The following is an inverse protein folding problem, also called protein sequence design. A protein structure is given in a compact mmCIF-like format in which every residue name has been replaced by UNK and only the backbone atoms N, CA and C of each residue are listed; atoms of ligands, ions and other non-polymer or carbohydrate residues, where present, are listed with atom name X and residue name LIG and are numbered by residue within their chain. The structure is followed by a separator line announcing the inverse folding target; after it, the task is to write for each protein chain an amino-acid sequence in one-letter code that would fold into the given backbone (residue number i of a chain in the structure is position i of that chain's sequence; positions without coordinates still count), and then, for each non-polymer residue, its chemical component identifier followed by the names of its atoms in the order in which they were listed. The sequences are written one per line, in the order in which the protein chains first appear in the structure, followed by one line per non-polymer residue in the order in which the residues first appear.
data_IF_325362861516
#
_entry.id   IF_325362861516
#
_cell.length_a   1.000
_cell.length_b   1.000
_cell.length_c   1.000
_cell.angle_alpha   90.00
_cell.angle_beta   90.00
_cell.angle_gamma   90.00
#
_symmetry.space_group_name_H-M   'P 1'
#
loop_
_entity.id
_entity.type
_entity.pdbx_description
1 polymer ?
#
# COMPACT_ATOMS: atom_id res chain seq x y z
N UNK A 1 -32.03 -10.33 9.73
CA UNK A 1 -31.51 -9.42 8.90
C UNK A 1 -30.27 -9.28 9.11
N UNK A 2 -29.30 -9.25 8.76
CA UNK A 2 -27.84 -9.34 8.43
C UNK A 2 -26.95 -8.01 7.87
N UNK A 3 -27.29 -6.70 8.46
CA UNK A 3 -26.53 -5.72 8.73
C UNK A 3 -24.90 -5.66 8.26
N UNK A 4 -25.10 -5.49 6.81
CA UNK A 4 -24.01 -5.50 5.77
C UNK A 4 -23.37 -3.82 6.88
N UNK A 5 -22.54 -4.30 7.39
CA UNK A 5 -21.06 -3.12 8.16
C UNK A 5 -20.73 -2.92 6.82
N UNK A 6 -21.16 -1.82 6.46
CA UNK A 6 -20.19 -1.00 5.17
C UNK A 6 -18.88 -0.76 5.97
N UNK A 7 -17.98 -1.59 5.28
CA UNK A 7 -16.46 -1.74 5.93
C UNK A 7 -15.79 -0.41 5.38
N UNK A 8 -16.42 0.50 6.72
CA UNK A 8 -15.54 1.70 6.44
C UNK A 8 -14.10 1.85 6.11
N UNK A 9 -13.29 2.43 5.35
CA UNK A 9 -11.66 2.61 5.30
C UNK A 9 -11.07 3.27 6.66
N UNK A 10 -10.51 1.93 6.64
CA UNK A 10 -9.93 1.97 8.42
C UNK A 10 -7.98 3.25 8.04
N UNK A 11 -7.78 3.87 9.07
CA UNK A 11 -6.53 4.33 9.01
C UNK A 11 -5.92 3.23 9.32
N UNK A 12 -4.29 2.85 9.07
CA UNK A 12 -3.29 2.02 9.16
C UNK A 12 -2.97 1.87 10.71
N UNK A 13 -3.36 2.92 11.64
CA UNK A 13 -2.67 2.97 12.94
C UNK A 13 -4.23 2.04 13.48
N UNK A 14 -5.41 2.49 13.14
CA UNK A 14 -6.78 1.97 13.56
C UNK A 14 -6.27 -0.27 13.29
N UNK A 15 -5.98 -0.05 12.32
CA UNK A 15 -6.02 -1.79 11.89
C UNK A 15 -4.66 -2.26 12.75
N UNK A 16 -3.67 -1.68 12.67
CA UNK A 16 -2.53 -2.04 13.92
C UNK A 16 -3.35 -2.34 15.35
N UNK A 17 -4.12 -1.06 16.17
CA UNK A 17 -4.17 -1.16 17.35
C UNK A 17 -5.42 -2.26 17.74
N UNK A 18 -5.88 -2.62 16.22
CA UNK A 18 -7.05 -3.88 16.21
C UNK A 18 -6.57 -5.10 16.38
N UNK A 19 -5.62 -5.13 15.53
CA UNK A 19 -4.71 -6.38 15.56
C UNK A 19 -3.94 -6.79 16.82
N UNK A 20 -3.27 -5.75 17.16
CA UNK A 20 -2.84 -5.54 18.34
C UNK A 20 -3.53 -6.10 19.81
N UNK A 21 -4.68 -5.62 19.95
CA UNK A 21 -5.36 -6.26 21.15
C UNK A 21 -6.26 -7.46 20.69
N UNK A 22 -6.69 -7.81 19.75
CA UNK A 22 -6.86 -9.15 19.32
C UNK A 22 -5.73 -10.06 20.02
N UNK A 23 -4.47 -10.46 19.45
CA UNK A 23 -3.51 -10.45 19.40
C UNK A 23 -2.59 -10.69 20.93
N UNK A 24 -3.14 -9.48 21.85
CA UNK A 24 -2.66 -9.70 23.41
C UNK A 24 -3.75 -10.62 24.08
N UNK A 25 -4.59 -10.24 24.13
CA UNK A 25 -6.37 -10.92 24.06
C UNK A 25 -6.06 -12.70 24.37
N UNK A 26 -5.45 -12.93 23.21
CA UNK A 26 -5.26 -14.19 22.78
C UNK A 26 -3.97 -14.86 23.61
N UNK A 27 -3.11 -13.74 23.34
CA UNK A 27 -1.40 -14.31 23.44
C UNK A 27 -2.06 -14.12 25.77
N UNK A 28 -2.94 -13.51 26.16
CA UNK A 28 -2.87 -13.95 27.81
C UNK A 28 -3.27 -15.56 27.88
N UNK A 29 -4.09 -16.03 27.19
CA UNK A 29 -5.54 -17.35 26.90
C UNK A 29 -4.65 -18.39 26.02
N UNK A 30 -3.30 -17.81 25.89
CA UNK A 30 -2.80 -19.22 25.27
C UNK A 30 -2.10 -19.96 26.03
N UNK A 31 -2.36 -21.55 25.51
CA UNK A 31 -2.09 -22.79 26.37
C UNK A 31 -0.29 -22.97 26.55
N UNK A 32 0.21 -23.13 25.10
CA UNK A 32 1.62 -23.79 25.27
C UNK A 32 2.56 -22.63 24.88
N UNK A 33 2.91 -21.69 25.85
CA UNK A 33 3.59 -20.99 26.39
C UNK A 33 5.22 -21.38 25.62
N UNK A 34 5.81 -22.06 26.28
CA UNK A 34 7.04 -22.81 26.05
C UNK A 34 7.13 -23.69 24.71
N UNK A 35 6.34 -23.76 23.81
CA UNK A 35 6.50 -24.51 22.69
C UNK A 35 6.51 -23.04 21.69
N UNK A 36 7.88 -22.74 21.19
CA UNK A 36 8.07 -21.56 20.35
C UNK A 36 7.54 -21.56 18.88
N UNK A 37 7.70 -22.87 18.46
CA UNK A 37 7.90 -23.21 17.02
C UNK A 37 5.91 -23.38 16.88
N UNK A 38 5.07 -24.00 18.03
CA UNK A 38 3.81 -24.23 17.96
C UNK A 38 3.18 -22.40 18.20
N UNK A 39 3.37 -22.15 19.13
CA UNK A 39 3.06 -20.94 18.87
C UNK A 39 3.34 -19.48 17.84
N UNK A 40 4.20 -19.90 17.46
CA UNK A 40 4.22 -19.13 15.94
C UNK A 40 3.55 -19.66 14.77
N UNK A 41 3.48 -21.10 14.65
CA UNK A 41 2.37 -21.70 13.59
C UNK A 41 0.75 -21.53 13.72
N UNK A 42 0.71 -20.96 15.30
CA UNK A 42 -1.32 -20.80 15.74
C UNK A 42 -1.24 -19.71 15.69
N UNK A 43 -0.18 -18.67 16.12
CA UNK A 43 -0.25 -17.30 15.99
C UNK A 43 -0.42 -17.22 13.91
N UNK A 44 0.17 -17.62 13.19
CA UNK A 44 0.01 -17.24 11.42
C UNK A 44 -1.35 -17.93 11.30
N UNK A 45 -1.48 -19.55 11.70
CA UNK A 45 -3.25 -19.88 11.30
C UNK A 45 -4.23 -19.12 11.45
N UNK A 46 -3.93 -18.28 13.47
CA UNK A 46 -5.25 -17.71 13.54
C UNK A 46 -5.17 -16.14 13.08
N UNK A 47 -4.18 -15.33 12.61
CA UNK A 47 -4.15 -13.62 12.52
C UNK A 47 -3.74 -13.41 11.02
N UNK A 48 -3.24 -14.33 10.21
CA UNK A 48 -2.87 -14.17 8.67
C UNK A 48 -3.99 -13.94 7.78
N UNK A 49 -5.34 -14.38 8.05
CA UNK A 49 -6.63 -14.07 7.35
C UNK A 49 -6.99 -12.77 8.09
N UNK A 50 -7.25 -12.59 9.42
CA UNK A 50 -7.44 -11.08 9.63
C UNK A 50 -6.90 -10.25 9.38
N UNK A 51 -4.95 -10.23 9.67
CA UNK A 51 -4.18 -9.35 8.61
C UNK A 51 -4.47 -9.14 7.53
N UNK A 52 -4.59 -9.78 6.63
CA UNK A 52 -4.75 -9.95 4.93
C UNK A 52 -6.41 -9.15 4.79
N UNK A 53 -7.56 -9.10 5.67
CA UNK A 53 -8.48 -8.49 5.60
C UNK A 53 -8.14 -6.98 6.40
N UNK A 54 -7.69 -6.56 7.41
CA UNK A 54 -7.32 -5.42 7.81
C UNK A 54 -6.46 -5.09 6.80
N UNK A 55 -5.15 -5.57 6.23
CA UNK A 55 -4.56 -4.69 5.06
C UNK A 55 -5.37 -4.45 4.04
N UNK A 56 -6.24 -4.91 3.41
CA UNK A 56 -7.05 -4.85 1.86
C UNK A 56 -8.03 -3.49 2.52
N UNK A 57 -8.52 -3.35 3.97
CA UNK A 57 -9.33 -2.12 4.42
C UNK A 57 -8.63 -1.07 4.66
N UNK A 58 -7.38 -0.98 4.92
CA UNK A 58 -6.61 -0.23 5.21
C UNK A 58 -5.47 0.23 3.96
N UNK A 59 -5.36 -0.38 2.86
CA UNK A 59 -4.83 -0.27 1.82
C UNK A 59 -5.84 0.21 0.87
N UNK A 60 -7.33 0.08 1.17
CA UNK A 60 -8.75 0.48 0.86
C UNK A 60 -8.67 2.06 0.78
N UNK A 61 -7.57 2.75 0.95
CA UNK A 61 -7.03 4.21 -0.04
C UNK A 61 -6.59 4.06 -1.43
N UNK A 62 -7.06 2.81 -2.07
CA UNK A 62 -7.28 2.12 -3.28
C UNK A 62 -8.41 2.90 -4.14
N UNK A 63 -8.35 3.94 -4.23
CA UNK A 63 -9.09 5.01 -5.15
C UNK A 63 -8.62 5.12 -6.68
N UNK A 64 -10.15 4.19 -6.74
CA UNK A 64 -9.84 4.22 -8.53
C UNK A 64 -9.17 5.35 -8.94
N UNK A 65 -7.89 5.04 -9.53
CA UNK A 65 -7.77 6.05 -10.76
C UNK A 65 -9.11 6.97 -11.79
N UNK A 66 -9.04 8.14 -10.57
CA UNK A 66 -10.48 8.94 -10.77
C UNK A 66 -9.87 9.84 -12.13
N UNK A 67 -11.42 10.58 -12.59
CA UNK A 67 -10.65 11.77 -13.09
C UNK A 67 -10.29 12.95 -13.06
N UNK A 68 -9.97 13.05 -11.43
CA UNK A 68 -9.08 13.77 -11.14
C UNK A 68 -7.77 13.95 -11.15
N UNK A 69 -7.24 12.20 -10.98
CA UNK A 69 -6.06 11.64 -11.25
C UNK A 69 -5.55 11.98 -12.81
N UNK A 70 -6.38 11.18 -13.58
CA UNK A 70 -6.43 11.78 -15.05
C UNK A 70 -6.60 13.22 -15.52
N UNK A 71 -7.04 13.93 -15.15
CA UNK A 71 -6.77 15.49 -15.05
C UNK A 71 -5.21 15.93 -14.83
N UNK A 72 -4.78 15.56 -13.79
CA UNK A 72 -3.52 15.65 -13.02
C UNK A 72 -2.74 15.40 -14.10
N UNK A 73 -1.95 13.56 -14.10
CA UNK A 73 -1.37 13.83 -15.68
C UNK A 73 -1.41 14.61 -16.31
N UNK A 74 -2.41 14.17 -17.14
CA UNK A 74 -2.82 15.13 -18.38
C UNK A 74 -2.20 16.72 -18.28
N UNK A 75 -2.34 17.39 -17.61
CA UNK A 75 -2.23 18.86 -16.93
C UNK A 75 -0.49 18.71 -16.95
N UNK A 76 -0.28 17.75 -15.97
CA UNK A 76 1.15 17.61 -15.82
C UNK A 76 1.87 17.13 -17.28
N UNK A 77 1.73 16.29 -17.93
CA UNK A 77 2.34 15.85 -19.25
C UNK A 77 2.25 17.01 -20.21
N UNK A 78 1.49 17.50 -20.18
CA UNK A 78 1.06 18.68 -21.25
C UNK A 78 1.89 20.00 -21.22
N UNK A 79 1.94 20.58 -19.60
CA UNK A 79 3.03 21.49 -18.98
C UNK A 79 4.25 20.77 -19.52
N UNK A 80 4.88 19.68 -18.81
CA UNK A 80 6.04 19.22 -19.59
C UNK A 80 6.50 19.35 -20.67
N UNK A 81 5.53 18.98 -21.92
CA UNK A 81 6.00 18.81 -23.04
C UNK A 81 5.69 20.24 -23.70
N UNK A 82 4.98 21.18 -23.18
CA UNK A 82 5.43 22.62 -23.10
C UNK A 82 6.59 23.46 -22.92
N UNK A 83 7.24 22.83 -21.73
CA UNK A 83 8.57 23.18 -21.32
C UNK A 83 9.79 23.37 -22.07
N UNK A 84 9.54 21.65 -22.56
CA UNK A 84 10.57 20.82 -24.00
C UNK A 84 10.07 21.81 -24.92
N UNK A 85 9.33 21.78 -25.36
CA UNK A 85 9.02 22.73 -26.71
C UNK A 85 9.62 24.20 -26.79
N UNK A 86 9.06 24.35 -25.83
CA UNK A 86 9.53 26.17 -25.63
C UNK A 86 11.15 26.36 -25.04
N UNK A 87 11.62 25.23 -24.62
CA UNK A 87 13.05 24.92 -24.38
C UNK A 87 13.61 25.01 -25.80
N UNK A 88 13.18 23.83 -26.08
CA UNK A 88 13.72 23.79 -27.37
C UNK A 88 13.64 24.83 -28.36
N UNK A 89 12.43 25.95 -29.00
CA UNK A 89 12.25 26.93 -29.67
C UNK A 89 13.40 27.76 -29.10
N UNK A 90 13.83 28.12 -27.53
CA UNK A 90 14.39 28.88 -27.36
C UNK A 90 15.69 29.11 -27.55
N UNK A 91 15.88 27.66 -27.20
CA UNK A 91 17.84 27.13 -27.46
C UNK A 91 17.95 27.04 -28.84
N UNK A 92 17.38 26.14 -29.79
CA UNK A 92 17.70 25.98 -31.36
C UNK A 92 17.32 26.77 -32.27
N UNK A 93 16.55 28.20 -31.87
CA UNK A 93 16.03 28.96 -32.51
C UNK A 93 15.47 28.31 -33.92
N UNK A 94 14.52 27.54 -33.58
CA UNK A 94 13.70 26.38 -34.68
C UNK A 94 12.81 27.53 -35.57
N UNK A 95 13.01 27.38 -36.65
CA UNK A 95 12.56 28.06 -37.95
C UNK A 95 11.88 27.12 -39.08
N UNK A 96 10.21 27.71 -39.41
CA UNK A 96 9.92 26.72 -40.25
C UNK A 96 9.53 25.24 -39.77
N UNK A 97 9.80 24.42 -40.76
CA UNK A 97 9.85 22.79 -40.71
C UNK A 97 10.02 22.23 -39.45
N UNK A 98 11.40 23.12 -39.14
CA UNK A 98 11.56 21.82 -37.88
C UNK A 98 10.82 22.25 -36.60
N UNK A 99 10.20 23.47 -36.13
CA UNK A 99 9.78 23.89 -35.46
C UNK A 99 7.65 22.74 -35.36
N UNK A 100 7.55 22.24 -36.44
CA UNK A 100 6.71 21.41 -36.56
C UNK A 100 6.82 20.04 -35.73
N UNK A 101 8.43 19.41 -36.14
CA UNK A 101 9.13 18.34 -35.86
C UNK A 101 9.16 18.49 -34.71
N UNK A 102 9.24 19.40 -33.98
CA UNK A 102 9.49 19.40 -32.85
C UNK A 102 8.12 19.23 -31.96
N UNK A 103 7.26 20.08 -32.53
CA UNK A 103 5.64 20.10 -31.67
C UNK A 103 5.23 18.73 -31.98
N UNK A 104 5.66 17.91 -33.03
CA UNK A 104 5.25 16.30 -33.23
C UNK A 104 6.04 15.78 -31.87
N UNK A 105 6.82 15.88 -31.84
CA UNK A 105 7.83 15.04 -30.79
C UNK A 105 7.23 15.28 -29.16
N UNK A 106 7.42 16.81 -28.72
CA UNK A 106 6.66 17.12 -27.79
C UNK A 106 5.55 16.59 -27.19
N UNK A 107 4.52 16.23 -28.39
CA UNK A 107 2.84 15.73 -28.19
C UNK A 107 3.32 14.19 -28.16
N UNK A 108 4.27 13.64 -28.77
CA UNK A 108 4.41 12.31 -28.31
C UNK A 108 4.96 11.82 -26.38
N UNK A 109 5.84 12.50 -26.47
CA UNK A 109 6.19 12.86 -25.23
C UNK A 109 4.75 12.86 -24.27
N UNK A 110 4.18 13.63 -24.49
CA UNK A 110 2.93 14.07 -23.69
C UNK A 110 2.09 12.30 -23.33
N UNK A 111 1.93 12.44 -24.78
CA UNK A 111 1.34 11.01 -24.85
C UNK A 111 1.95 9.71 -24.25
N UNK A 112 2.89 9.30 -24.67
CA UNK A 112 3.67 8.14 -23.68
C UNK A 112 3.79 8.14 -22.00
N UNK A 113 3.93 9.60 -21.58
CA UNK A 113 3.92 10.03 -20.42
C UNK A 113 2.68 9.71 -19.86
N UNK A 114 1.67 9.76 -20.41
CA UNK A 114 0.42 9.69 -20.46
C UNK A 114 0.58 7.89 -20.09
N UNK A 115 0.20 7.44 -20.77
CA UNK A 115 -0.01 5.96 -21.52
C UNK A 115 0.81 5.16 -19.94
N UNK A 116 2.37 5.47 -19.81
CA UNK A 116 3.00 4.79 -18.79
C UNK A 116 2.13 5.65 -17.18
N UNK A 117 1.91 6.56 -17.01
CA UNK A 117 0.72 6.58 -15.66
C UNK A 117 -0.41 6.03 -15.89
N UNK A 118 -1.23 5.37 -16.87
CA UNK A 118 -2.15 4.76 -17.45
C UNK A 118 -1.61 3.40 -16.43
N UNK A 119 -1.13 2.89 -17.07
CA UNK A 119 -0.43 1.80 -16.93
C UNK A 119 0.12 1.51 -15.08
N UNK A 120 0.55 2.07 -14.74
CA UNK A 120 1.51 2.53 -13.33
C UNK A 120 0.07 2.39 -12.54
N UNK A 121 -0.67 3.39 -12.86
CA UNK A 121 -2.04 2.60 -11.88
C UNK A 121 -3.19 1.92 -12.01
N UNK A 122 -2.90 1.15 -13.68
CA UNK A 122 -3.51 -0.13 -13.69
C UNK A 122 -2.96 -1.56 -13.34
N UNK A 123 -1.57 -1.34 -12.96
CA UNK A 123 -0.71 -2.57 -12.18
C UNK A 123 -1.03 -3.34 -11.37
N UNK A 124 -2.16 -3.98 -11.21
CA UNK A 124 -2.76 -4.95 -10.30
C UNK A 124 -1.60 -5.71 -9.75
N UNK A 125 -0.32 -5.89 -10.22
CA UNK A 125 0.80 -6.74 -9.30
C UNK A 125 1.32 -5.41 -8.33
N UNK A 126 1.71 -4.23 -8.95
CA UNK A 126 1.90 -3.39 -7.50
C UNK A 126 0.95 -3.31 -6.67
N UNK A 127 -0.25 -3.51 -6.56
CA UNK A 127 -1.49 -3.77 -5.83
C UNK A 127 -1.21 -4.88 -4.63
N UNK A 128 -1.06 -5.78 -5.40
CA UNK A 128 -0.89 -6.79 -4.57
C UNK A 128 0.34 -6.78 -3.77
N UNK A 129 1.58 -6.12 -4.20
CA UNK A 129 2.56 -6.30 -3.57
C UNK A 129 2.49 -5.11 -2.51
N UNK A 130 1.93 -4.19 -2.86
CA UNK A 130 1.28 -3.52 -1.68
C UNK A 130 0.90 -4.16 -0.39
N UNK A 131 -0.18 -4.70 -0.61
CA UNK A 131 -1.52 -5.55 0.13
C UNK A 131 -0.45 -6.45 0.96
N UNK A 132 0.44 -7.26 0.25
CA UNK A 132 1.32 -8.14 1.14
C UNK A 132 2.51 -7.55 1.77
N UNK A 133 2.89 -6.68 1.58
CA UNK A 133 3.89 -5.34 2.58
C UNK A 133 3.10 -5.16 3.48
N UNK A 134 2.37 -4.76 3.36
CA UNK A 134 0.64 -4.01 4.56
C UNK A 134 0.60 -5.47 5.35
N UNK A 135 0.21 -6.54 5.29
CA UNK A 135 -0.10 -7.48 5.54
C UNK A 135 1.13 -8.18 6.47
N UNK A 136 2.60 -8.48 5.72
CA UNK A 136 3.83 -8.84 6.58
C UNK A 136 4.16 -7.91 7.50
N UNK A 137 3.40 -6.17 8.00
CA UNK A 137 4.07 -5.38 8.36
C UNK A 137 3.11 -5.70 9.66
N UNK A 138 1.78 -5.55 9.35
CA UNK A 138 0.83 -5.94 10.54
C UNK A 138 1.39 -7.24 11.39
N UNK A 139 1.59 -8.43 10.76
CA UNK A 139 2.24 -9.53 11.34
C UNK A 139 2.98 -9.75 12.15
N UNK A 140 3.94 -9.04 11.39
CA UNK A 140 5.51 -8.68 11.72
C UNK A 140 5.80 -8.01 13.51
N UNK A 141 4.95 -6.80 13.23
CA UNK A 141 4.29 -6.07 14.63
C UNK A 141 4.20 -6.52 15.43
N UNK A 142 2.54 -7.00 15.40
CA UNK A 142 2.21 -7.46 16.25
C UNK A 142 2.20 -9.26 16.89
N UNK A 143 3.59 -9.62 15.91
CA UNK A 143 4.09 -10.86 16.15
C UNK A 143 5.24 -10.42 17.76
N UNK A 144 5.86 -9.36 17.47
CA UNK A 144 6.38 -8.79 18.36
C UNK A 144 5.57 -8.21 19.62
N UNK A 145 4.33 -7.89 19.66
CA UNK A 145 3.90 -7.41 20.90
C UNK A 145 3.42 -9.19 21.45
N UNK A 146 3.08 -9.78 20.56
CA UNK A 146 2.49 -11.53 21.24
C UNK A 146 3.81 -12.18 21.93
N UNK A 147 5.10 -11.80 21.32
CA UNK A 147 6.68 -12.74 22.22
C UNK A 147 6.80 -12.11 23.47
N UNK A 148 6.62 -10.85 23.52
CA UNK A 148 7.25 -10.50 24.70
C UNK A 148 5.71 -10.39 25.69
N UNK A 149 4.64 -10.53 25.33
CA UNK A 149 3.47 -10.98 26.84
C UNK A 149 3.41 -12.72 26.59
N UNK A 150 4.14 -13.61 25.80
CA UNK A 150 4.55 -14.73 26.31
C UNK A 150 6.06 -14.71 26.83
N UNK A 151 6.88 -14.26 27.07
CA UNK A 151 7.81 -13.98 27.59
C UNK A 151 7.65 -13.69 29.24
N UNK A 152 6.87 -12.62 29.63
CA UNK A 152 6.64 -11.84 30.59
C UNK A 152 5.55 -12.90 31.32
N UNK A 153 4.44 -14.40 30.60
CA UNK A 153 3.75 -15.18 31.49
C UNK A 153 5.18 -16.31 31.39
N UNK A 154 5.58 -16.61 30.77
CA UNK A 154 7.01 -17.51 31.32
C UNK A 154 7.95 -17.35 32.24
N UNK A 155 8.15 -16.02 32.43
CA UNK A 155 8.97 -15.75 33.57
C UNK A 155 8.27 -15.11 34.69
N UNK A 156 7.02 -15.03 34.86
CA UNK A 156 5.91 -15.13 35.57
C UNK A 156 5.91 -16.38 36.52
N UNK A 157 5.49 -17.42 35.24
CA UNK A 157 5.46 -19.05 35.55
C UNK A 157 6.69 -19.37 36.26
N UNK A 158 7.77 -19.26 35.84
CA UNK A 158 9.32 -19.20 36.29
C UNK A 158 9.16 -18.71 37.84
N UNK A 159 9.16 -18.14 38.48
CA UNK A 159 8.75 -16.90 39.78
C UNK A 159 7.89 -17.48 40.41
N UNK A 160 6.38 -18.59 40.96
CA UNK A 160 6.17 -19.30 41.72
C UNK A 160 6.34 -20.39 41.61
#
# INVERSE_FOLDING_TARGET
MSGERREQPMKDGQALDRLTENVETWAKSYRHVDDEERWERDFLAKFDSQAADLARRSTASTRSFGARDWILAVVFWSFLAFVVFIGSVLLMQLEGTWRIVFAVFAALIAAVGIWQSYLEATSVKRHADKLEKKREWLLGVTRKVMTRTLVERRTARGRS
#
